data_IF_323908824564
#
_entry.id   IF_323908824564
#
_cell.length_a   1.000
_cell.length_b   1.000
_cell.length_c   1.000
_cell.angle_alpha   90.00
_cell.angle_beta   90.00
_cell.angle_gamma   90.00
#
_symmetry.space_group_name_H-M   'P 1'
#
loop_
_entity.id
_entity.type
_entity.pdbx_description
1 polymer ?
#
# COMPACT_ATOMS: atom_id res chain seq x y z
N UNK A 1 -0.93 -3.70 -21.13
CA UNK A 1 0.14 -3.95 -20.17
C UNK A 1 0.30 -2.13 -19.91
N UNK A 2 0.25 -0.90 -20.71
CA UNK A 2 0.71 0.27 -20.12
C UNK A 2 -0.19 0.65 -19.29
N UNK A 3 -1.67 0.89 -19.28
CA UNK A 3 -2.13 0.71 -17.59
C UNK A 3 -1.66 0.59 -16.60
N UNK A 4 -2.01 -0.70 -16.51
CA UNK A 4 -1.48 -1.48 -15.38
C UNK A 4 -0.25 -0.99 -14.87
N UNK A 5 0.72 -0.72 -15.87
CA UNK A 5 2.28 0.01 -15.45
C UNK A 5 1.98 1.36 -14.61
N UNK A 6 1.32 2.33 -15.01
CA UNK A 6 1.22 3.72 -14.95
C UNK A 6 0.20 3.44 -13.95
N UNK A 7 -0.83 2.41 -13.15
CA UNK A 7 -1.68 2.29 -11.89
C UNK A 7 -0.28 2.15 -10.86
N UNK A 8 0.38 1.28 -11.72
CA UNK A 8 1.23 0.40 -10.34
C UNK A 8 2.09 1.97 -10.45
N UNK A 9 2.96 2.24 -10.52
CA UNK A 9 3.63 3.79 -10.62
C UNK A 9 2.71 4.82 -9.85
N UNK A 10 1.13 5.24 -10.50
CA UNK A 10 0.86 6.07 -9.40
C UNK A 10 0.52 5.45 -8.36
N UNK A 11 0.33 4.51 -8.15
CA UNK A 11 0.56 3.83 -6.74
C UNK A 11 2.05 3.68 -5.77
N UNK A 12 2.83 3.44 -6.14
CA UNK A 12 4.38 3.70 -5.77
C UNK A 12 4.04 5.51 -4.94
N UNK A 13 3.74 6.60 -5.93
CA UNK A 13 4.07 8.12 -5.77
C UNK A 13 3.47 8.24 -4.78
N UNK A 14 2.11 7.62 -5.25
CA UNK A 14 1.04 7.92 -3.82
C UNK A 14 1.40 7.25 -2.37
N UNK A 15 2.12 6.07 -2.42
CA UNK A 15 2.87 5.67 -0.68
C UNK A 15 3.64 6.46 -0.26
N UNK A 16 4.74 6.75 -1.80
CA UNK A 16 6.17 7.52 -1.47
C UNK A 16 5.35 9.19 -0.88
N UNK A 17 4.52 9.05 -1.33
CA UNK A 17 4.20 10.92 -1.45
C UNK A 17 3.33 11.16 0.04
N UNK A 18 3.00 9.74 0.75
CA UNK A 18 1.85 9.84 2.01
C UNK A 18 2.92 9.76 3.06
N UNK A 19 3.90 8.98 2.92
CA UNK A 19 5.16 8.84 3.93
C UNK A 19 5.46 10.23 3.63
N UNK A 20 6.50 11.12 2.31
CA UNK A 20 6.43 12.55 2.69
C UNK A 20 5.69 13.64 3.32
N UNK A 21 4.14 13.43 3.31
CA UNK A 21 3.37 14.32 4.09
C UNK A 21 3.29 13.89 5.16
N UNK A 22 3.41 12.80 5.46
CA UNK A 22 3.80 12.57 6.81
C UNK A 22 4.29 12.51 7.72
N UNK A 23 5.78 12.92 7.13
CA UNK A 23 6.57 13.76 7.69
C UNK A 23 6.90 14.66 7.90
N UNK A 24 6.36 15.53 6.84
CA UNK A 24 5.98 17.01 6.83
C UNK A 24 5.34 17.53 7.85
N UNK A 25 4.44 16.80 8.48
CA UNK A 25 3.91 17.07 9.46
C UNK A 25 4.04 16.53 11.17
N UNK A 26 4.94 15.72 11.08
CA UNK A 26 5.41 15.32 12.09
C UNK A 26 6.84 15.42 12.77
N UNK A 27 7.81 16.44 11.85
CA UNK A 27 9.14 16.49 11.86
C UNK A 27 9.88 15.65 12.07
N UNK A 28 9.18 14.01 12.15
CA UNK A 28 9.92 13.15 12.31
C UNK A 28 11.24 12.55 11.78
N UNK A 29 12.05 11.46 12.37
CA UNK A 29 13.01 10.32 11.14
C UNK A 29 11.58 9.02 9.93
N UNK A 30 12.01 8.75 9.33
CA UNK A 30 11.46 7.78 8.66
C UNK A 30 10.71 6.84 9.48
N UNK A 31 9.43 6.46 9.59
CA UNK A 31 9.23 5.54 11.09
C UNK A 31 8.29 4.32 10.11
N UNK A 32 8.02 5.00 8.81
CA UNK A 32 7.53 3.71 7.90
C UNK A 32 8.37 3.48 6.64
N UNK A 33 9.23 2.53 7.20
CA UNK A 33 11.05 1.54 6.70
C UNK A 33 10.00 0.81 5.64
N UNK A 34 8.71 0.10 5.60
CA UNK A 34 8.08 -0.72 5.24
C UNK A 34 7.31 -0.24 4.20
N UNK A 35 6.61 0.47 3.94
CA UNK A 35 5.42 1.54 3.49
C UNK A 35 6.84 2.25 2.38
N UNK A 36 8.08 2.59 2.95
CA UNK A 36 9.21 2.96 1.23
C UNK A 36 9.57 1.94 0.82
N UNK A 37 9.75 0.67 1.33
CA UNK A 37 10.49 -0.56 0.75
C UNK A 37 9.16 -1.17 -0.42
N UNK A 38 7.92 -1.06 0.27
CA UNK A 38 6.70 -1.06 -0.87
C UNK A 38 6.36 -0.70 -1.95
N UNK A 39 6.60 0.74 -1.59
CA UNK A 39 6.72 1.51 -2.68
C UNK A 39 8.10 1.58 -4.11
N UNK A 40 9.59 1.13 -3.52
CA UNK A 40 10.28 1.13 -4.42
C UNK A 40 9.67 0.09 -4.81
N UNK A 41 9.38 -1.51 -4.48
CA UNK A 41 9.03 -2.33 -5.01
C UNK A 41 7.71 -2.33 -6.10
N UNK A 42 7.14 -1.52 -5.66
CA UNK A 42 5.86 -1.27 -7.25
C UNK A 42 6.42 0.05 -8.09
N UNK A 43 7.43 1.09 -7.92
CA UNK A 43 8.16 1.77 -9.04
C UNK A 43 9.23 0.56 -9.80
N UNK A 44 9.78 -0.35 -8.80
CA UNK A 44 10.89 -1.17 -9.93
C UNK A 44 10.00 -1.64 -10.56
N UNK A 45 8.87 -2.78 -10.13
CA UNK A 45 7.92 -3.60 -10.99
C UNK A 45 6.94 -2.47 -11.91
N UNK A 46 6.58 -1.10 -12.10
CA UNK A 46 6.55 -0.44 -13.05
C UNK A 46 7.56 -0.15 -13.98
N UNK A 47 8.72 -0.12 -13.73
CA UNK A 47 9.75 0.38 -14.85
C UNK A 47 10.05 -1.05 -15.58
N UNK A 48 10.19 -2.51 -14.51
CA UNK A 48 10.39 -3.44 -15.50
C UNK A 48 9.62 -4.67 -15.08
N UNK A 49 8.27 -4.21 -15.89
CA UNK A 49 7.19 -5.22 -15.74
C UNK A 49 7.54 -7.24 -16.39
N UNK A 50 7.32 -7.58 -14.96
CA UNK A 50 7.51 -9.14 -15.56
C UNK A 50 6.04 -9.25 -14.35
N UNK A 51 5.16 -10.70 -14.75
CA UNK A 51 3.65 -10.42 -14.01
C UNK A 51 4.55 -11.12 -12.28
N UNK A 52 5.67 -11.98 -11.93
CA UNK A 52 6.26 -12.30 -11.26
C UNK A 52 6.52 -11.05 -10.24
N UNK A 53 7.32 -10.19 -10.73
CA UNK A 53 7.43 -8.71 -10.28
C UNK A 53 6.53 -7.57 -9.38
N UNK A 54 5.59 -8.27 -10.58
CA UNK A 54 4.09 -7.46 -10.10
C UNK A 54 3.61 -7.96 -8.87
N UNK A 55 3.13 -9.29 -9.04
CA UNK A 55 2.32 -10.32 -8.71
C UNK A 55 3.69 -10.08 -6.90
N UNK A 56 4.59 -10.08 -6.90
CA UNK A 56 5.36 -9.66 -5.62
C UNK A 56 4.97 -8.72 -5.06
N UNK A 57 4.75 -7.53 -6.07
CA UNK A 57 5.11 -6.20 -5.44
C UNK A 57 3.71 -5.26 -4.73
N UNK A 58 2.73 -5.84 -5.61
CA UNK A 58 1.54 -6.17 -5.08
C UNK A 58 1.12 -6.75 -3.89
N UNK A 59 1.90 -8.08 -3.70
CA UNK A 59 1.73 -8.93 -2.72
C UNK A 59 2.30 -8.39 -1.61
N UNK A 60 2.97 -7.45 -1.72
CA UNK A 60 3.78 -6.78 -0.42
C UNK A 60 3.22 -6.00 0.11
N UNK A 61 2.65 -4.66 -1.25
CA UNK A 61 1.13 -3.57 -0.68
C UNK A 61 0.49 -4.23 0.12
N UNK A 62 -0.14 -5.54 -0.27
CA UNK A 62 -1.52 -6.35 0.24
C UNK A 62 -1.24 -6.39 2.17
N UNK A 63 0.16 -6.84 1.88
CA UNK A 63 0.56 -7.59 3.38
C UNK A 63 0.91 -6.52 4.42
N UNK A 64 1.10 -5.34 3.42
CA UNK A 64 1.37 -4.04 4.20
C UNK A 64 -0.45 -3.43 4.68
N UNK A 65 -1.37 -3.78 3.75
CA UNK A 65 -2.62 -2.79 4.00
C UNK A 65 -3.23 -3.51 4.85
N UNK A 66 -2.73 -4.99 4.93
CA UNK A 66 -4.03 -6.21 5.57
C UNK A 66 -3.16 -5.63 7.40
N UNK A 67 -1.67 -5.86 7.57
CA UNK A 67 -1.40 -5.00 8.67
C UNK A 67 -1.75 -4.15 9.33
N UNK A 68 -1.57 -3.15 8.92
CA UNK A 68 -2.22 -1.64 8.88
C UNK A 68 -3.44 -1.94 9.32
N UNK A 69 -4.52 -2.56 8.29
CA UNK A 69 -5.69 -3.20 8.94
C UNK A 69 -5.99 -3.70 10.17
N UNK A 70 -5.19 -4.37 10.27
CA UNK A 70 -5.64 -4.99 11.58
C UNK A 70 -5.36 -4.39 13.06
N UNK A 71 -4.07 -3.63 12.30
CA UNK A 71 -3.36 -2.88 13.87
C UNK A 71 -4.64 -1.58 14.17
N UNK A 72 -5.51 -1.00 13.02
CA UNK A 72 -6.42 -0.12 12.70
C UNK A 72 -7.67 -0.79 13.73
N UNK A 73 -7.93 -2.03 13.32
CA UNK A 73 -8.83 -2.16 14.16
C UNK A 73 -9.09 -2.86 15.46
N UNK A 74 -7.83 -3.30 15.51
CA UNK A 74 -7.04 -3.40 17.19
C UNK A 74 -7.28 -1.96 17.95
N UNK A 75 -6.60 -1.01 17.13
CA UNK A 75 -7.10 0.63 18.10
C UNK A 75 -8.55 0.81 17.99
N UNK A 76 -9.34 0.45 17.21
CA UNK A 76 -11.37 0.89 17.64
C UNK A 76 -11.81 0.04 18.97
N UNK A 77 -11.19 -1.15 18.85
CA UNK A 77 -11.76 -2.00 19.62
C UNK A 77 -11.05 -1.92 21.15
N UNK A 78 -10.59 -0.43 21.11
CA UNK A 78 -10.26 -0.35 22.28
C UNK A 78 -11.01 0.41 22.96
N UNK A 79 -11.04 1.05 24.28
CA UNK A 79 -12.10 1.55 25.11
C UNK A 79 -11.89 3.37 24.43
N UNK A 80 -10.60 3.68 24.48
CA UNK A 80 -9.82 4.75 23.89
C UNK A 80 -9.82 4.94 23.01
N UNK A 81 -10.38 4.09 21.77
CA UNK A 81 -10.04 3.90 20.28
C UNK A 81 -9.89 5.40 19.34
N UNK A 82 -9.18 5.84 18.68
CA UNK A 82 -8.64 6.90 17.98
C UNK A 82 -10.35 7.39 16.81
N UNK A 83 -10.35 8.45 17.09
CA UNK A 83 -11.60 9.00 16.54
C UNK A 83 -11.24 9.07 14.86
N UNK A 84 -12.36 8.59 13.94
CA UNK A 84 -11.88 8.37 12.63
C UNK A 84 -11.36 7.20 12.12
N UNK A 85 -11.20 6.28 13.26
CA UNK A 85 -10.58 4.79 12.48
C UNK A 85 -11.67 3.96 11.82
N UNK A 86 -13.12 3.84 11.87
CA UNK A 86 -13.48 3.11 10.69
C UNK A 86 -13.46 3.96 9.23
N UNK A 87 -13.46 5.63 9.46
CA UNK A 87 -12.90 5.64 7.61
C UNK A 87 -11.76 5.75 7.21
N UNK A 88 -10.57 5.75 8.38
CA UNK A 88 -9.48 5.29 7.75
C UNK A 88 -9.41 3.32 7.67
N UNK A 89 -10.05 2.94 8.42
CA UNK A 89 -10.33 1.12 8.33
C UNK A 89 -10.86 1.10 6.80
N UNK A 90 -11.82 1.64 6.34
CA UNK A 90 -12.58 1.05 5.10
C UNK A 90 -11.89 1.88 4.09
N UNK A 91 -10.52 2.78 4.04
CA UNK A 91 -9.67 2.90 2.85
C UNK A 91 -9.24 1.94 2.80
N UNK A 92 -8.35 1.46 4.41
CA UNK A 92 -7.13 0.42 3.93
C UNK A 92 -8.00 -1.00 3.39
N UNK A 93 -9.21 -1.04 4.00
CA UNK A 93 -9.88 -1.95 3.12
C UNK A 93 -9.99 -2.23 2.21
N UNK A 94 -10.46 -1.16 0.76
CA UNK A 94 -10.07 -0.97 -0.36
C UNK A 94 -9.18 -0.91 -0.89
N UNK A 95 -8.19 -0.42 -0.46
CA UNK A 95 -6.35 -0.81 -1.15
C UNK A 95 -6.48 -1.71 -0.75
N UNK A 96 -6.60 -2.60 0.73
CA UNK A 96 -6.04 -3.83 0.27
C UNK A 96 -7.15 -4.48 -0.78
N UNK A 97 -8.39 -4.66 -0.97
CA UNK A 97 -8.94 -5.34 -1.87
C UNK A 97 -8.43 -4.67 -3.80
N UNK A 98 -8.50 -3.43 -3.47
CA UNK A 98 -7.29 -2.76 -4.57
C UNK A 98 -5.47 -4.01 -5.07
N UNK A 99 -5.37 -4.18 -4.35
CA UNK A 99 -3.84 -4.59 -4.02
C UNK A 99 -4.13 -6.73 -4.22
N UNK A 100 -4.73 -6.95 -3.71
CA UNK A 100 -5.34 -8.62 -3.99
C UNK A 100 -6.09 -8.85 -5.76
N UNK A 101 -6.60 -7.80 -5.97
CA UNK A 101 -7.14 -7.65 -7.81
C UNK A 101 -6.40 -7.58 -8.51
N UNK A 102 -4.93 -6.86 -8.36
CA UNK A 102 -3.51 -6.32 -8.77
C UNK A 102 -2.88 -7.22 -8.63
N UNK A 103 -2.87 -8.88 -7.99
CA UNK A 103 -2.09 -9.54 -7.48
C UNK A 103 -2.35 -10.66 -8.36
N UNK A 104 -4.46 -11.13 -8.84
CA UNK A 104 -4.64 -11.81 -9.10
C UNK A 104 -4.69 -11.17 -11.05
N UNK A 105 -4.66 -9.94 -11.37
CA UNK A 105 -4.95 -9.64 -12.52
C UNK A 105 -2.95 -9.59 -13.12
N UNK A 106 -2.55 -9.84 -12.34
CA UNK A 106 -0.78 -9.88 -12.65
C UNK A 106 -0.47 -11.43 -13.16
N UNK A 107 -1.01 -12.12 -11.74
CA UNK A 107 -1.03 -14.13 -12.24
C UNK A 107 -1.60 -14.30 -13.58
N UNK A 108 -2.56 -13.60 -13.78
CA UNK A 108 -3.19 -13.70 -14.58
C UNK A 108 -2.77 -13.61 -15.98
N UNK A 109 -1.51 -12.57 -15.87
CA UNK A 109 -0.88 -12.30 -17.18
C UNK A 109 0.81 -12.83 -17.47
N UNK A 110 0.95 -14.01 -16.27
CA UNK A 110 1.85 -14.71 -17.07
C UNK A 110 1.62 -15.66 -17.39
#
# INVERSE_FOLDING_TARGET
>A
MRAFRLFTAGMAVLLAGSEIARRAMTGGAIEALDEVAVALCLGLAALRPSPALLAGAWGGFSALMLALLTTTLGEMLRPDGKAGGAFYGGILAVLLLTGLWAVRRALRRA
#
